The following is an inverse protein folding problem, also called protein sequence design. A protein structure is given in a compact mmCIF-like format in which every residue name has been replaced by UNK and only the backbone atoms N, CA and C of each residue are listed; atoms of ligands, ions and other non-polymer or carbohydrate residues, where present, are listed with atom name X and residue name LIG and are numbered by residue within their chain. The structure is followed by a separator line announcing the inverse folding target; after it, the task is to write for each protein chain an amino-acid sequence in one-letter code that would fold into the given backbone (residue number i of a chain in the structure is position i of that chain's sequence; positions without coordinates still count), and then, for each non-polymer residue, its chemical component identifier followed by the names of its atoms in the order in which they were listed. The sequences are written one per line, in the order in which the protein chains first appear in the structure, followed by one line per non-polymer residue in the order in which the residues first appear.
data_IF_944908626754
#
_entry.id   IF_944908626754
#
_cell.length_a   1.000
_cell.length_b   1.000
_cell.length_c   1.000
_cell.angle_alpha   90.00
_cell.angle_beta   90.00
_cell.angle_gamma   90.00
#
_symmetry.space_group_name_H-M   'P 1'
#
loop_
_entity.id
_entity.type
_entity.pdbx_description
1 polymer ?
#
# COMPACT_ATOMS: atom_id res chain seq x y z
N UNK A 1 -5.35 -7.67 17.63
CA UNK A 1 -4.19 -6.85 17.08
C UNK A 1 -3.78 -5.90 18.43
N UNK A 2 -2.67 -5.71 18.59
CA UNK A 2 -2.40 -4.61 19.61
C UNK A 2 -1.88 -3.40 19.20
N UNK A 3 -2.36 -2.44 19.10
CA UNK A 3 -2.14 -1.22 18.82
C UNK A 3 -0.90 -0.62 19.59
N UNK A 4 0.03 -0.26 18.28
CA UNK A 4 1.47 0.26 19.03
C UNK A 4 1.22 1.31 19.10
N UNK A 5 1.78 1.65 20.41
CA UNK A 5 1.79 3.56 21.02
C UNK A 5 3.29 4.10 20.80
N UNK A 6 3.54 4.84 19.94
CA UNK A 6 3.87 6.01 20.56
C UNK A 6 4.17 7.10 21.05
N UNK A 7 5.04 8.01 21.40
CA UNK A 7 5.21 9.06 21.66
C UNK A 7 5.22 10.31 20.66
N UNK A 8 4.40 10.89 20.40
CA UNK A 8 5.09 12.64 19.64
C UNK A 8 6.45 12.92 20.70
N UNK A 9 7.75 12.86 20.48
CA UNK A 9 8.67 13.85 20.68
C UNK A 9 8.73 15.13 20.86
N UNK A 10 8.65 15.85 19.38
CA UNK A 10 8.65 17.28 19.36
C UNK A 10 7.59 17.15 17.64
N UNK A 11 7.28 18.31 17.77
CA UNK A 11 6.24 18.73 16.23
C UNK A 11 7.22 20.44 15.66
N UNK A 12 7.36 20.21 14.63
CA UNK A 12 8.03 21.19 14.07
C UNK A 12 7.50 21.87 12.72
N UNK A 13 7.92 23.46 12.43
CA UNK A 13 7.27 24.07 11.29
C UNK A 13 8.07 24.84 10.38
N UNK A 14 8.16 25.01 9.10
CA UNK A 14 8.97 25.77 8.62
C UNK A 14 8.10 26.76 7.94
N UNK A 15 8.62 28.20 7.53
CA UNK A 15 7.35 29.39 6.62
C UNK A 15 7.92 29.31 5.25
N UNK A 16 9.00 28.48 5.36
CA UNK A 16 9.34 28.76 3.72
C UNK A 16 10.35 27.26 3.42
N UNK A 17 9.96 26.27 2.06
CA UNK A 17 9.65 25.40 1.58
C UNK A 17 12.06 25.36 1.07
N UNK A 18 12.50 24.03 1.51
CA UNK A 18 14.27 24.02 1.61
C UNK A 18 14.58 24.38 2.99
N UNK A 19 14.21 25.00 3.86
CA UNK A 19 15.03 25.42 5.06
C UNK A 19 14.35 24.06 6.17
N UNK A 20 15.32 24.14 7.35
CA UNK A 20 14.78 23.34 8.75
C UNK A 20 13.50 23.89 9.37
N UNK A 21 13.19 22.56 10.11
CA UNK A 21 11.95 23.11 10.45
C UNK A 21 12.83 23.42 11.75
N UNK A 22 11.37 24.24 12.84
CA UNK A 22 11.96 24.47 14.24
C UNK A 22 10.84 24.09 15.02
N UNK A 23 11.16 23.53 16.33
CA UNK A 23 10.32 23.08 17.47
C UNK A 23 8.79 24.11 17.69
N UNK A 24 8.60 23.90 17.84
CA UNK A 24 7.15 24.82 18.28
C UNK A 24 6.16 23.75 19.62
N UNK A 25 5.19 24.57 20.25
CA UNK A 25 4.39 23.93 21.27
C UNK A 25 3.28 23.20 21.06
N UNK A 26 2.90 23.63 19.82
CA UNK A 26 1.65 22.86 18.89
C UNK A 26 1.84 22.72 17.85
N UNK A 27 1.24 22.04 16.76
CA UNK A 27 0.99 22.20 15.46
C UNK A 27 -1.07 21.92 15.48
N UNK A 28 -1.78 22.81 14.46
CA UNK A 28 -3.13 22.18 14.07
C UNK A 28 -3.22 21.90 13.05
N UNK A 29 -3.56 20.70 12.09
CA UNK A 29 -3.96 20.51 11.32
C UNK A 29 -5.30 20.75 10.35
N UNK A 30 -5.43 21.07 9.37
CA UNK A 30 -6.31 20.96 8.75
C UNK A 30 -6.27 20.15 7.67
N UNK A 31 -7.34 20.05 6.22
CA UNK A 31 -7.13 19.00 5.57
C UNK A 31 -6.11 19.46 4.24
N UNK A 32 -5.58 20.18 4.52
CA UNK A 32 -4.15 21.07 3.44
C UNK A 32 -2.72 20.10 4.39
N UNK A 33 -2.87 19.92 5.58
CA UNK A 33 -1.65 19.58 6.10
C UNK A 33 -1.37 20.34 7.18
N UNK A 34 -0.50 20.75 7.91
CA UNK A 34 -0.01 21.76 9.04
C UNK A 34 -0.07 23.25 9.10
N UNK A 35 -1.21 23.95 9.72
CA UNK A 35 -1.20 25.39 9.48
C UNK A 35 0.05 26.27 9.82
N UNK A 36 0.17 27.06 8.46
CA UNK A 36 1.48 27.93 8.54
C UNK A 36 2.94 26.95 8.09
N UNK A 37 2.61 26.33 7.83
CA UNK A 37 3.83 24.75 7.25
C UNK A 37 3.92 25.46 5.50
N UNK A 38 5.28 25.45 4.98
CA UNK A 38 5.63 25.51 3.78
C UNK A 38 5.01 24.48 2.82
N UNK A 39 4.70 23.26 3.68
CA UNK A 39 4.62 22.16 2.81
C UNK A 39 3.48 21.45 2.84
N UNK A 40 1.82 22.51 3.84
CA UNK A 40 0.54 22.49 3.60
C UNK A 40 0.13 22.75 1.91
N UNK A 41 -0.56 21.89 1.54
CA UNK A 41 -1.08 22.13 0.14
C UNK A 41 -1.80 21.07 -0.20
N UNK A 42 -2.51 20.77 -1.40
CA UNK A 42 -3.37 19.54 -2.20
C UNK A 42 -2.74 18.30 -2.76
N UNK A 43 -1.73 17.61 -1.47
CA UNK A 43 -1.13 16.95 -2.33
C UNK A 43 -0.54 15.75 -1.25
N UNK A 44 -0.01 14.58 -1.76
CA UNK A 44 0.32 12.98 -0.91
C UNK A 44 1.00 13.71 0.61
N UNK A 45 1.65 14.52 0.18
CA UNK A 45 3.11 14.75 1.28
C UNK A 45 2.39 15.71 2.63
N UNK A 46 1.92 15.96 3.11
CA UNK A 46 1.42 17.42 3.34
C UNK A 46 1.51 17.03 4.74
N UNK A 47 2.39 16.46 5.61
CA UNK A 47 3.21 16.36 6.81
C UNK A 47 4.22 14.80 6.79
N UNK A 48 5.33 15.50 7.05
CA UNK A 48 6.54 14.72 7.17
C UNK A 48 6.44 14.03 8.68
N UNK A 49 6.67 12.97 9.01
CA UNK A 49 7.79 12.08 10.19
C UNK A 49 8.71 11.35 9.98
N UNK A 50 9.59 11.13 11.26
CA UNK A 50 11.10 10.71 11.53
C UNK A 50 10.90 10.14 12.82
N UNK A 51 11.29 9.15 13.06
CA UNK A 51 11.62 7.74 14.03
C UNK A 51 12.77 8.96 15.16
N UNK A 52 12.42 9.28 16.51
CA UNK A 52 13.70 9.14 17.16
C UNK A 52 15.10 8.32 16.79
N UNK A 53 14.57 6.92 17.14
CA UNK A 53 14.98 5.68 16.24
C UNK A 53 16.06 6.17 15.54
N UNK A 54 15.91 7.03 14.04
CA UNK A 54 16.27 7.22 12.86
C UNK A 54 17.31 8.37 13.32
N UNK A 55 17.27 9.38 14.18
CA UNK A 55 18.30 10.63 14.81
C UNK A 55 19.58 9.38 15.68
N UNK A 56 19.44 8.46 16.59
CA UNK A 56 20.22 7.49 17.27
C UNK A 56 20.89 7.18 16.08
N UNK A 57 20.51 6.45 14.76
CA UNK A 57 21.39 6.00 13.93
C UNK A 57 22.29 7.11 13.31
N UNK A 58 21.67 8.08 12.86
CA UNK A 58 22.23 9.15 12.37
C UNK A 58 23.57 9.69 13.38
N UNK A 59 23.15 10.05 14.26
CA UNK A 59 23.98 10.53 14.99
C UNK A 59 25.37 9.43 15.53
N UNK A 60 25.30 8.47 15.57
CA UNK A 60 26.58 7.26 15.77
C UNK A 60 27.22 7.76 14.26
N UNK A 61 26.95 7.79 12.99
CA UNK A 61 27.31 8.03 11.96
C UNK A 61 27.83 9.99 11.98
N UNK A 62 27.32 11.04 12.50
CA UNK A 62 27.58 12.09 11.97
C UNK A 62 28.22 12.68 13.66
N UNK A 63 28.48 11.94 14.72
CA UNK A 63 29.20 12.08 16.15
C UNK A 63 28.56 12.98 16.98
N UNK A 64 27.01 13.59 16.15
CA UNK A 64 26.26 14.67 16.81
C UNK A 64 25.05 14.27 17.08
N UNK A 65 24.32 14.26 18.07
CA UNK A 65 22.73 14.89 17.95
C UNK A 65 22.03 15.74 17.05
N UNK A 66 21.09 14.82 16.07
CA UNK A 66 20.86 16.46 15.24
C UNK A 66 19.53 17.27 16.30
N UNK A 67 19.32 18.21 16.03
CA UNK A 67 18.33 18.76 16.38
C UNK A 67 16.63 18.65 16.44
N UNK A 68 15.73 18.63 16.86
CA UNK A 68 14.28 18.25 16.19
C UNK A 68 14.23 19.12 15.14
N UNK A 69 13.68 18.74 13.47
CA UNK A 69 13.17 19.84 12.92
C UNK A 69 14.22 19.70 11.65
N UNK A 70 15.72 19.12 11.87
CA UNK A 70 16.99 19.43 11.22
C UNK A 70 16.63 18.24 9.94
N UNK A 71 15.95 17.66 9.89
CA UNK A 71 15.65 16.72 8.64
C UNK A 71 14.50 17.40 7.58
N UNK A 72 14.07 18.30 8.58
CA UNK A 72 12.59 19.19 7.39
C UNK A 72 11.25 18.31 8.38
N UNK A 73 11.26 17.26 9.07
CA UNK A 73 10.47 16.81 9.15
C UNK A 73 9.43 17.40 10.36
N UNK A 74 8.07 16.89 9.93
CA UNK A 74 7.09 17.88 11.25
C UNK A 74 6.67 17.25 12.10
N UNK A 75 6.79 16.30 12.56
CA UNK A 75 6.44 15.11 13.78
C UNK A 75 7.86 14.35 14.29
N UNK A 76 8.35 14.42 15.18
CA UNK A 76 9.10 13.54 15.78
C UNK A 76 8.52 12.31 16.55
N UNK A 77 8.67 11.26 16.56
CA UNK A 77 8.06 10.23 17.75
C UNK A 77 9.37 9.56 17.92
N UNK A 78 8.63 8.55 18.92
CA UNK A 78 9.11 8.06 19.34
C UNK A 78 8.53 6.31 19.71
N UNK A 79 9.47 5.16 19.63
CA UNK A 79 8.70 3.74 20.19
C UNK A 79 8.50 2.91 19.27
N UNK A 80 8.56 3.40 17.35
CA UNK A 80 8.86 1.91 16.60
C UNK A 80 9.91 2.38 15.52
N UNK A 81 10.23 1.87 14.99
CA UNK A 81 11.01 2.01 13.33
C UNK A 81 9.79 2.47 12.27
N UNK A 82 9.04 3.79 12.25
CA UNK A 82 8.14 4.01 11.52
C UNK A 82 8.29 3.95 9.89
N UNK A 83 9.66 3.89 9.63
CA UNK A 83 10.03 3.71 8.29
C UNK A 83 9.67 2.12 7.91
N UNK A 84 9.34 1.53 9.23
CA UNK A 84 8.47 0.24 8.53
C UNK A 84 7.30 0.15 8.00
N UNK A 85 6.86 1.06 8.19
CA UNK A 85 5.27 1.40 7.78
C UNK A 85 5.01 0.95 6.17
N UNK A 86 3.83 1.03 5.82
CA UNK A 86 3.46 0.95 4.65
C UNK A 86 2.15 2.03 3.78
N UNK A 87 2.63 2.66 2.38
CA UNK A 87 1.51 3.15 2.73
C UNK A 87 -0.03 2.98 2.56
N UNK A 88 -0.99 3.84 2.91
CA UNK A 88 -2.20 3.21 3.90
C UNK A 88 -2.27 2.86 4.93
N UNK A 89 -1.43 2.68 5.69
CA UNK A 89 -1.11 2.70 7.01
C UNK A 89 -1.72 3.87 7.77
N UNK A 90 -2.49 4.38 8.88
CA UNK A 90 -2.90 5.15 9.38
C UNK A 90 -1.63 5.21 10.99
N UNK A 91 -1.60 6.28 11.68
CA UNK A 91 -1.83 7.05 12.33
C UNK A 91 -2.93 7.47 12.73
N UNK A 92 -2.82 7.69 14.35
CA UNK A 92 -4.09 8.64 15.06
C UNK A 92 -3.40 9.05 16.29
N UNK A 93 -3.96 10.57 16.70
CA UNK A 93 -3.24 11.47 17.78
C UNK A 93 -4.36 12.30 18.28
N UNK A 94 -5.13 11.93 19.21
CA UNK A 94 -6.25 12.38 19.88
C UNK A 94 -7.46 12.13 18.65
N UNK A 95 -7.76 13.36 17.75
CA UNK A 95 -8.72 13.48 17.03
C UNK A 95 -8.07 13.10 15.88
N UNK A 96 -7.10 13.48 15.46
CA UNK A 96 -6.06 13.74 13.88
C UNK A 96 -6.17 12.31 13.67
N UNK A 97 -6.34 11.88 12.37
CA UNK A 97 -5.53 10.69 11.50
C UNK A 97 -5.07 10.92 10.69
N UNK A 98 -4.13 10.75 10.07
CA UNK A 98 -2.99 10.64 9.42
C UNK A 98 -3.05 9.49 8.58
N UNK A 99 -2.57 9.30 7.02
CA UNK A 99 -3.02 8.11 6.47
C UNK A 99 -1.01 8.45 5.91
N UNK A 100 -0.29 7.09 6.09
CA UNK A 100 0.80 7.23 5.28
C UNK A 100 0.44 7.37 3.77
N UNK A 101 1.13 7.74 3.01
CA UNK A 101 1.67 8.03 1.44
C UNK A 101 2.60 7.40 1.23
N UNK A 102 3.77 7.77 1.73
CA UNK A 102 4.91 7.65 1.46
C UNK A 102 6.34 7.46 1.95
N UNK A 103 6.99 6.48 2.03
CA UNK A 103 7.94 5.78 2.67
C UNK A 103 9.44 6.57 1.77
N UNK A 104 10.44 7.71 2.50
CA UNK A 104 11.68 8.09 1.82
C UNK A 104 11.22 9.01 0.73
N UNK A 105 12.19 9.91 0.21
CA UNK A 105 11.67 10.12 -1.00
C UNK A 105 13.14 10.77 -1.80
N UNK A 106 13.17 11.14 -3.04
CA UNK A 106 14.39 11.84 -3.49
C UNK A 106 15.24 12.55 -2.50
N UNK A 107 16.52 12.39 -2.49
CA UNK A 107 17.67 13.04 -2.13
C UNK A 107 17.53 14.06 -3.00
N UNK A 108 18.04 15.64 -2.42
CA UNK A 108 17.90 16.74 -3.26
C UNK A 108 19.94 16.67 -3.66
N UNK A 109 20.38 15.90 -2.65
CA UNK A 109 22.08 15.95 -3.37
C UNK A 109 22.38 17.34 -2.33
N UNK A 110 23.80 17.56 -2.96
CA UNK A 110 24.11 19.26 -2.80
C UNK A 110 23.39 20.30 -2.39
N UNK A 111 21.94 20.14 -2.73
CA UNK A 111 21.07 20.94 -2.07
C UNK A 111 20.44 21.13 -0.73
N UNK A 112 20.95 20.44 -0.26
CA UNK A 112 20.24 20.28 1.48
C UNK A 112 21.41 20.23 2.17
N UNK A 113 21.37 20.93 3.20
CA UNK A 113 22.36 21.36 4.37
C UNK A 113 23.08 20.11 5.16
N UNK A 114 22.15 19.29 5.38
CA UNK A 114 21.98 18.00 6.19
C UNK A 114 23.17 17.21 5.21
N UNK A 115 23.04 17.42 4.04
CA UNK A 115 23.29 16.30 3.10
C UNK A 115 24.95 16.58 2.91
N UNK A 116 24.85 17.96 2.62
CA UNK A 116 26.37 18.70 2.74
C UNK A 116 27.13 18.55 3.72
N UNK A 117 26.64 18.64 5.13
CA UNK A 117 27.87 18.37 6.23
C UNK A 117 27.86 16.95 6.38
N UNK A 118 27.12 16.07 6.69
CA UNK A 118 27.46 14.50 6.46
C UNK A 118 27.64 13.88 5.50
N UNK A 119 27.67 14.50 4.54
CA UNK A 119 27.48 13.57 3.44
C UNK A 119 26.26 12.27 3.06
N UNK A 120 25.45 12.22 4.40
CA UNK A 120 24.22 11.46 3.98
C UNK A 120 22.90 12.02 4.60
N UNK A 121 21.67 11.35 4.63
CA UNK A 121 20.71 12.30 4.92
C UNK A 121 19.29 10.81 5.24
N UNK A 122 18.64 11.07 6.43
CA UNK A 122 18.04 10.07 7.15
C UNK A 122 17.11 9.83 5.98
N UNK A 123 15.96 11.09 5.46
CA UNK A 123 14.75 11.20 5.68
C UNK A 123 14.86 10.62 3.83
N UNK A 124 15.72 10.95 2.82
CA UNK A 124 14.99 9.62 1.82
C UNK A 124 14.83 8.12 2.05
N UNK A 125 15.35 7.83 3.12
CA UNK A 125 14.92 6.00 3.17
C UNK A 125 14.07 6.08 4.65
N UNK A 126 14.37 6.96 5.50
CA UNK A 126 13.96 6.68 6.74
C UNK A 126 12.49 7.82 7.04
N UNK A 127 12.64 8.58 6.53
CA UNK A 127 11.04 9.49 6.79
C UNK A 127 10.17 8.87 5.95
N UNK A 128 8.64 9.19 6.85
CA UNK A 128 7.68 9.04 5.75
C UNK A 128 6.98 10.16 5.86
N UNK A 129 5.55 10.24 4.99
CA UNK A 129 5.09 11.08 4.53
C UNK A 129 3.57 10.81 4.59
N UNK A 130 2.83 11.39 5.14
CA UNK A 130 1.46 11.65 5.42
C UNK A 130 0.18 12.54 4.67
N UNK A 131 -0.85 11.99 4.48
CA UNK A 131 -1.92 13.15 4.80
C UNK A 131 -3.02 13.22 5.50
N UNK A 132 -3.44 14.03 5.82
CA UNK A 132 -4.55 14.58 6.95
C UNK A 132 -5.86 13.77 6.37
N UNK A 133 -6.97 12.79 7.08
CA UNK A 133 -7.79 12.37 6.86
C UNK A 133 -8.77 12.95 8.10
N UNK A 134 -8.09 13.22 9.08
CA UNK A 134 -9.28 13.95 10.19
C UNK A 134 -8.48 15.11 10.79
N UNK A 135 -8.62 16.45 10.60
CA UNK A 135 -8.04 17.62 11.34
C UNK A 135 -8.19 17.19 12.67
N UNK A 136 -6.65 18.26 13.29
CA UNK A 136 -7.36 18.62 14.72
C UNK A 136 -5.59 19.02 15.32
N UNK A 137 -5.23 18.86 16.63
CA UNK A 137 -3.85 19.30 17.14
C UNK A 137 -3.24 18.63 17.94
N UNK A 138 -1.90 18.43 17.68
CA UNK A 138 -1.03 17.23 18.66
C UNK A 138 -0.14 18.48 18.73
N UNK A 139 0.46 18.29 20.19
CA UNK A 139 1.18 18.62 20.88
C UNK A 139 2.56 17.48 21.04
N UNK A 140 3.49 17.88 21.76
CA UNK A 140 4.90 17.23 22.27
C UNK A 140 4.61 16.72 23.32
N UNK A 141 4.48 15.44 23.57
CA UNK A 141 3.91 14.45 24.81
C UNK A 141 2.72 14.04 24.39
N UNK A 142 1.93 13.98 23.31
CA UNK A 142 0.80 13.18 22.71
C UNK A 142 1.02 11.98 22.73
N UNK A 143 0.16 10.92 22.64
CA UNK A 143 0.68 9.56 22.06
C UNK A 143 -0.11 9.57 20.80
N UNK A 144 0.47 8.82 20.02
CA UNK A 144 0.25 8.55 18.80
C UNK A 144 -0.10 6.83 18.45
N UNK A 145 -1.30 6.31 18.19
CA UNK A 145 -0.99 4.84 17.78
C UNK A 145 -1.31 4.74 16.32
N UNK A 146 -0.69 3.77 15.94
CA UNK A 146 -0.36 2.90 14.93
C UNK A 146 -1.30 1.85 14.38
N UNK A 147 -2.24 1.70 13.37
CA UNK A 147 -2.85 0.89 12.56
C UNK A 147 -2.46 0.61 11.01
N UNK A 148 -1.86 -0.79 11.76
CA UNK A 148 -1.51 -1.31 10.11
C UNK A 148 -2.60 -1.34 8.87
N UNK A 149 -2.52 -1.21 7.53
CA UNK A 149 -3.44 -1.45 7.10
C UNK A 149 -3.91 -2.81 7.05
N UNK A 150 -4.65 -3.60 6.80
CA UNK A 150 -4.83 -4.59 6.83
C UNK A 150 -5.20 -5.15 5.50
N UNK A 151 -4.95 -6.22 3.89
CA UNK A 151 -4.96 -6.31 2.77
C UNK A 151 -5.73 -7.18 2.71
N UNK A 152 -7.05 -6.98 2.04
CA UNK A 152 -8.13 -8.56 2.08
C UNK A 152 -7.70 -8.84 0.75
N UNK A 153 -7.84 -10.31 0.32
CA UNK A 153 -7.35 -11.29 -0.73
C UNK A 153 -8.74 -12.31 -0.67
N UNK A 154 -9.23 -12.30 -2.23
CA UNK A 154 -10.30 -13.50 -2.24
C UNK A 154 -9.79 -14.28 -3.15
N UNK A 155 -9.19 -15.77 -2.95
CA UNK A 155 -9.11 -16.83 -4.34
C UNK A 155 -10.42 -17.47 -4.33
N UNK A 156 -10.82 -17.41 -5.57
CA UNK A 156 -11.93 -18.31 -6.06
C UNK A 156 -11.38 -19.45 -7.12
N UNK A 157 -11.83 -20.55 -6.62
CA UNK A 157 -11.67 -21.53 -7.96
C UNK A 157 -13.00 -21.72 -8.08
N UNK A 158 -13.26 -21.71 -9.45
CA UNK A 158 -14.48 -22.03 -10.12
C UNK A 158 -14.00 -23.61 -10.66
N UNK A 159 -14.73 -24.58 -10.83
CA UNK A 159 -14.89 -26.32 -11.14
C UNK A 159 -15.85 -26.81 -10.59
N UNK A 160 -16.97 -27.46 -11.24
CA UNK A 160 -17.77 -28.12 -11.57
C UNK A 160 -17.38 -29.42 -10.79
N UNK A 161 -16.64 -30.00 -11.21
CA UNK A 161 -15.72 -31.05 -10.34
C UNK A 161 -15.17 -31.40 -8.74
N UNK A 162 -14.48 -30.13 -8.50
CA UNK A 162 -14.13 -30.02 -7.73
C UNK A 162 -15.35 -29.36 -6.68
N UNK A 163 -15.77 -28.76 -7.08
CA UNK A 163 -17.38 -28.01 -6.06
C UNK A 163 -18.23 -29.69 -5.79
N UNK A 164 -18.86 -30.20 -6.45
CA UNK A 164 -19.28 -32.09 -6.08
C UNK A 164 -18.77 -32.67 -5.79
N UNK A 165 -16.83 -33.04 -5.26
CA UNK A 165 -16.08 -33.40 -4.89
C UNK A 165 -16.19 -34.89 -5.28
N UNK A 166 -15.88 -34.54 -6.75
CA UNK A 166 -15.25 -35.35 -8.08
C UNK A 166 -13.81 -35.57 -7.51
N UNK A 167 -13.00 -34.68 -7.59
CA UNK A 167 -11.67 -34.62 -7.20
C UNK A 167 -11.45 -33.36 -6.24
N UNK A 168 -10.04 -33.12 -5.63
CA UNK A 168 -9.63 -32.08 -4.22
C UNK A 168 -9.18 -31.30 -5.03
N UNK A 169 -9.81 -29.84 -4.76
CA UNK A 169 -8.73 -28.79 -5.60
C UNK A 169 -7.63 -28.30 -5.33
N UNK A 170 -6.79 -28.11 -5.74
CA UNK A 170 -5.09 -27.92 -5.76
C UNK A 170 -4.91 -26.75 -6.46
N UNK A 171 -5.41 -26.29 -6.73
CA UNK A 171 -5.38 -24.84 -7.50
C UNK A 171 -5.49 -23.72 -6.64
N UNK A 172 -6.51 -23.63 -5.81
CA UNK A 172 -7.22 -22.82 -5.00
C UNK A 172 -6.10 -22.65 -3.77
N UNK A 173 -5.70 -23.98 -2.87
CA UNK A 173 -4.40 -23.82 -1.73
C UNK A 173 -3.46 -23.43 -2.11
N UNK A 174 -3.18 -23.64 -3.33
CA UNK A 174 -1.61 -23.45 -3.53
C UNK A 174 -1.74 -21.61 -4.03
N UNK A 175 -3.07 -21.16 -4.83
CA UNK A 175 -2.75 -19.86 -4.73
C UNK A 175 -3.08 -19.13 -3.62
N UNK A 176 -3.49 -19.46 -2.42
CA UNK A 176 -3.84 -18.83 -1.21
C UNK A 176 -2.36 -19.05 -0.55
N UNK A 177 -1.51 -19.88 -0.62
CA UNK A 177 0.03 -20.46 0.11
C UNK A 177 0.84 -19.11 -0.60
N UNK A 178 0.76 -19.38 -1.74
CA UNK A 178 1.67 -18.31 -2.50
C UNK A 178 1.07 -16.85 -2.09
N UNK A 179 0.10 -16.71 -2.33
CA UNK A 179 -0.53 -15.15 -1.76
C UNK A 179 -0.39 -14.66 -0.60
N UNK A 180 -0.11 -15.64 0.41
CA UNK A 180 -0.08 -15.54 2.36
C UNK A 180 1.45 -15.45 1.97
N UNK A 181 2.25 -16.40 1.62
CA UNK A 181 3.79 -15.99 1.83
C UNK A 181 4.08 -14.59 1.24
N UNK A 182 3.68 -14.19 0.21
CA UNK A 182 3.52 -12.51 -0.57
C UNK A 182 3.91 -11.21 0.38
N UNK A 183 2.38 -11.41 0.63
CA UNK A 183 2.17 -10.99 2.00
C UNK A 183 2.95 -10.79 3.07
N UNK A 184 3.58 -12.06 3.53
CA UNK A 184 4.26 -12.31 4.62
C UNK A 184 5.71 -11.45 4.62
N UNK A 185 6.32 -12.15 3.12
CA UNK A 185 7.27 -11.90 2.85
C UNK A 185 7.57 -10.16 2.58
N UNK A 186 6.85 -9.62 2.26
CA UNK A 186 6.59 -8.15 2.07
C UNK A 186 6.13 -7.56 3.07
N UNK A 187 6.26 -7.67 4.29
CA UNK A 187 5.72 -7.61 5.92
C UNK A 187 4.21 -6.86 5.83
N UNK A 188 3.13 -7.18 5.12
CA UNK A 188 2.13 -6.49 4.41
C UNK A 188 0.89 -7.34 5.94
N UNK A 189 0.45 -6.57 6.31
CA UNK A 189 -0.68 -7.35 7.21
C UNK A 189 -2.27 -7.65 6.29
N UNK A 190 -2.47 -8.75 6.08
CA UNK A 190 -3.08 -8.93 5.04
C UNK A 190 -4.09 -10.44 5.87
N UNK A 191 -5.67 -10.23 5.28
CA UNK A 191 -6.17 -11.23 5.38
C UNK A 191 -6.47 -12.20 3.96
N UNK A 192 -6.79 -13.41 3.68
CA UNK A 192 -6.42 -14.23 2.42
C UNK A 192 -7.81 -15.20 2.85
N UNK A 193 -8.68 -14.98 2.03
CA UNK A 193 -10.30 -15.64 2.05
C UNK A 193 -10.21 -16.92 0.72
N UNK A 194 -10.58 -17.77 1.07
CA UNK A 194 -10.70 -18.76 -0.37
C UNK A 194 -12.10 -19.38 -0.66
N UNK A 195 -12.56 -19.38 -1.58
CA UNK A 195 -14.11 -20.09 -2.64
C UNK A 195 -13.80 -21.03 -3.26
N UNK A 196 -14.18 -22.11 -3.39
CA UNK A 196 -14.83 -22.61 -4.08
C UNK A 196 -15.86 -23.21 -4.68
N UNK A 197 -16.44 -22.39 -6.20
CA UNK A 197 -17.75 -23.27 -6.31
C UNK A 197 -17.53 -23.69 -7.68
N UNK A 198 -19.14 -23.62 -8.12
CA UNK A 198 -19.08 -24.51 -9.41
C UNK A 198 -18.92 -23.25 -10.94
N UNK A 199 -19.05 -23.92 -11.84
CA UNK A 199 -18.69 -22.93 -12.87
C UNK A 199 -20.28 -22.38 -13.22
N UNK A 200 -20.42 -21.48 -12.35
CA UNK A 200 -21.16 -20.36 -12.52
C UNK A 200 -21.12 -19.52 -12.34
N UNK A 201 -21.85 -18.55 -13.69
CA UNK A 201 -21.23 -17.09 -13.33
C UNK A 201 -22.55 -16.05 -12.43
N UNK A 202 -23.40 -16.21 -12.62
CA UNK A 202 -24.18 -15.67 -11.10
C UNK A 202 -23.61 -15.60 -9.56
N UNK A 203 -22.90 -16.97 -9.89
CA UNK A 203 -22.13 -17.25 -8.41
C UNK A 203 -21.09 -16.13 -8.16
N UNK A 204 -19.69 -16.66 -8.90
CA UNK A 204 -19.00 -15.35 -9.28
C UNK A 204 -19.34 -13.98 -9.44
N UNK A 205 -20.50 -13.87 -10.01
CA UNK A 205 -20.42 -12.18 -10.20
C UNK A 205 -21.31 -11.73 -8.58
N UNK A 206 -22.00 -12.80 -7.96
CA UNK A 206 -22.04 -12.31 -6.20
C UNK A 206 -21.23 -12.15 -5.63
N UNK A 207 -19.80 -13.42 -5.99
CA UNK A 207 -18.80 -13.04 -4.83
C UNK A 207 -18.04 -11.89 -5.33
N UNK A 208 -18.30 -11.40 -6.07
CA UNK A 208 -17.25 -10.21 -7.07
C UNK A 208 -18.03 -8.88 -6.26
N UNK A 209 -19.00 -8.76 -6.51
CA UNK A 209 -20.13 -7.96 -5.33
C UNK A 209 -20.05 -8.24 -4.11
N UNK A 210 -20.06 -8.65 -3.33
CA UNK A 210 -19.47 -9.53 -2.06
C UNK A 210 -18.19 -8.39 -1.52
N UNK A 211 -17.15 -9.07 -2.22
CA UNK A 211 -15.85 -8.92 -2.27
C UNK A 211 -15.80 -6.95 -2.16
N UNK A 212 -16.31 -6.46 -3.29
CA UNK A 212 -16.51 -5.26 -3.05
C UNK A 212 -17.27 -4.58 -2.20
N UNK A 213 -18.32 -4.96 -1.68
CA UNK A 213 -18.88 -4.29 -0.64
C UNK A 213 -17.80 -4.45 0.86
N UNK A 214 -17.29 -5.69 0.78
CA UNK A 214 -16.58 -6.38 1.75
C UNK A 214 -15.01 -5.29 1.91
N UNK A 215 -14.79 -4.59 0.34
CA UNK A 215 -13.46 -3.90 0.91
C UNK A 215 -12.17 -4.70 0.44
N UNK A 216 -12.47 -5.93 -0.64
CA UNK A 216 -11.32 -6.70 -0.68
C UNK A 216 -10.33 -6.06 -1.68
N UNK A 217 -9.16 -6.06 -1.68
CA UNK A 217 -8.28 -5.54 -2.07
C UNK A 217 -7.74 -6.44 -3.44
N UNK A 218 -7.81 -7.44 -3.09
CA UNK A 218 -7.23 -8.49 -4.85
C UNK A 218 -8.10 -9.39 -4.55
N UNK A 219 -8.47 -9.86 -5.70
CA UNK A 219 -9.53 -10.81 -5.77
C UNK A 219 -8.46 -11.78 -7.33
N UNK A 220 -8.51 -12.96 -6.73
CA UNK A 220 -7.95 -13.84 -7.72
C UNK A 220 -9.04 -15.43 -8.24
N UNK A 221 -9.16 -15.55 -9.40
CA UNK A 221 -9.65 -16.52 -10.14
C UNK A 221 -9.11 -17.78 -10.56
N UNK A 222 -8.90 -18.68 -10.46
CA UNK A 222 -8.01 -20.14 -11.25
C UNK A 222 -9.77 -21.05 -11.55
N UNK A 223 -9.36 -21.97 -12.48
CA UNK A 223 -10.26 -22.90 -13.06
C UNK A 223 -11.52 -21.66 -14.22
N UNK A 224 -12.62 -22.44 -14.51
CA UNK A 224 -13.33 -21.88 -15.53
C UNK A 224 -12.78 -22.06 -16.59
N UNK A 225 -11.77 -22.71 -17.13
CA UNK A 225 -10.83 -22.34 -18.44
C UNK A 225 -10.77 -23.24 -19.64
N UNK A 226 -11.93 -24.49 -19.16
CA UNK A 226 -12.11 -25.21 -20.48
C UNK A 226 -12.74 -24.51 -21.51
N UNK A 227 -12.62 -25.36 -22.99
CA UNK A 227 -13.27 -25.15 -24.05
C UNK A 227 -15.23 -24.90 -24.29
N UNK A 228 -15.39 -25.86 -23.42
CA UNK A 228 -16.34 -26.06 -23.00
C UNK A 228 -17.36 -24.86 -23.25
N UNK A 229 -18.86 -25.06 -23.38
CA UNK A 229 -20.16 -24.11 -23.62
C UNK A 229 -20.27 -23.32 -21.99
N UNK A 230 -19.94 -23.99 -21.23
CA UNK A 230 -19.96 -23.84 -19.74
C UNK A 230 -18.86 -22.77 -19.01
N UNK A 231 -18.25 -22.55 -19.72
CA UNK A 231 -16.56 -22.22 -19.32
C UNK A 231 -16.93 -20.22 -19.21
N UNK A 232 -16.96 -19.72 -17.93
CA UNK A 232 -17.83 -18.68 -18.05
C UNK A 232 -16.11 -17.30 -17.49
N UNK A 233 -15.51 -17.80 -17.10
CA UNK A 233 -14.26 -16.94 -16.46
C UNK A 233 -13.82 -16.05 -17.41
N UNK A 234 -13.73 -16.22 -18.37
CA UNK A 234 -13.45 -14.91 -19.78
C UNK A 234 -14.58 -14.13 -19.56
N UNK A 235 -15.96 -14.29 -19.32
CA UNK A 235 -17.07 -13.66 -19.73
C UNK A 235 -17.90 -12.77 -18.20
N UNK A 236 -17.46 -14.07 -17.67
CA UNK A 236 -18.05 -13.08 -15.97
C UNK A 236 -16.99 -12.15 -15.68
N UNK A 237 -15.66 -12.22 -16.19
CA UNK A 237 -15.00 -11.31 -15.47
C UNK A 237 -14.85 -9.71 -16.15
N UNK A 238 -15.21 -9.94 -17.08
CA UNK A 238 -15.36 -8.26 -17.58
C UNK A 238 -16.73 -8.03 -17.49
N UNK A 239 -16.87 -7.31 -16.71
CA UNK A 239 -17.98 -6.11 -16.26
C UNK A 239 -18.11 -4.76 -17.26
N UNK A 240 -18.59 -5.13 -17.80
CA UNK A 240 -18.46 -3.61 -19.11
C UNK A 240 -18.48 -2.22 -18.28
N UNK A 241 -17.40 -1.70 -18.68
CA UNK A 241 -17.13 -0.08 -17.89
C UNK A 241 -17.35 0.20 -19.12
N UNK A 242 -18.66 0.85 -20.05
CA UNK A 242 -19.02 1.73 -20.58
C UNK A 242 -19.48 2.98 -20.35
N UNK A 243 -18.80 3.67 -18.88
CA UNK A 243 -19.42 5.03 -18.40
C UNK A 243 -18.10 5.38 -18.21
N UNK A 244 -17.11 5.77 -19.48
CA UNK A 244 -15.65 6.29 -19.29
C UNK A 244 -16.30 7.86 -18.50
N UNK A 245 -15.71 8.63 -17.65
CA UNK A 245 -15.50 9.71 -17.31
C UNK A 245 -14.06 9.81 -17.11
N UNK A 246 -14.00 10.74 -17.57
CA UNK A 246 -11.82 11.18 -17.88
C UNK A 246 -11.80 12.33 -17.21
N UNK A 247 -11.91 12.14 -16.19
CA UNK A 247 -11.20 12.77 -14.74
C UNK A 247 -10.93 12.49 -13.23
N UNK A 248 -9.91 11.31 -13.37
CA UNK A 248 -8.87 11.15 -12.55
C UNK A 248 -7.20 10.66 -13.36
N UNK A 249 -6.39 11.68 -12.60
CA UNK A 249 -4.86 11.56 -13.04
C UNK A 249 -4.05 11.48 -11.70
N UNK A 250 -4.58 9.75 -11.88
CA UNK A 250 -4.19 8.69 -11.36
C UNK A 250 -4.07 6.68 -11.64
N UNK A 251 -4.28 6.99 -12.48
CA UNK A 251 -4.58 5.83 -12.82
C UNK A 251 -3.75 4.89 -13.91
N UNK A 252 -2.80 5.50 -14.61
CA UNK A 252 -2.07 5.16 -16.06
C UNK A 252 -1.06 3.87 -15.89
N UNK A 253 -0.50 3.58 -14.34
CA UNK A 253 -0.01 2.95 -14.35
C UNK A 253 -0.58 1.46 -14.41
N UNK A 254 -1.75 1.46 -13.32
CA UNK A 254 -2.24 0.55 -13.73
C UNK A 254 -3.25 -0.25 -15.00
N UNK A 255 -3.30 0.68 -15.87
CA UNK A 255 -3.86 0.68 -17.60
C UNK A 255 -2.57 0.08 -18.12
N UNK A 256 -1.59 0.40 -18.15
CA UNK A 256 -0.38 -0.20 -18.67
C UNK A 256 0.06 -1.33 -18.25
N UNK A 257 -0.54 -1.56 -16.55
CA UNK A 257 0.07 -3.50 -16.35
C UNK A 257 -1.33 -4.24 -16.53
N UNK A 258 -2.45 -4.18 -16.78
CA UNK A 258 -3.25 -4.88 -17.23
C UNK A 258 -3.21 -4.97 -19.06
N UNK A 259 -2.82 -3.97 -19.47
CA UNK A 259 -2.35 -4.26 -20.96
C UNK A 259 -0.69 -5.11 -20.99
N UNK A 260 -0.07 -4.78 -20.16
CA UNK A 260 1.28 -6.10 -20.29
C UNK A 260 0.84 -7.42 -19.43
N UNK A 261 0.01 -7.49 -18.20
CA UNK A 261 -0.37 -8.83 -18.36
C UNK A 261 -1.28 -9.42 -19.07
N UNK A 262 -2.02 -8.88 -20.19
CA UNK A 262 -2.71 -9.49 -21.24
C UNK A 262 -1.94 -9.82 -22.27
N UNK A 263 -0.84 -8.85 -22.80
CA UNK A 263 0.43 -9.34 -23.47
C UNK A 263 0.90 -11.03 -22.84
N UNK A 264 1.13 -10.97 -21.68
CA UNK A 264 2.28 -11.95 -21.03
C UNK A 264 0.95 -12.93 -21.05
N UNK A 265 -0.24 -13.17 -21.22
CA UNK A 265 -1.00 -14.15 -20.78
C UNK A 265 -2.18 -14.06 -21.62
N UNK A 266 -2.21 -15.06 -22.71
CA UNK A 266 -3.44 -14.88 -23.96
C UNK A 266 -4.65 -14.96 -22.91
N UNK A 267 -5.14 -15.58 -21.64
CA UNK A 267 -6.40 -15.27 -20.92
C UNK A 267 -6.54 -14.96 -19.58
N UNK A 268 -6.11 -13.61 -19.69
CA UNK A 268 -6.05 -12.99 -18.16
C UNK A 268 -6.93 -11.75 -18.27
N UNK A 269 -7.79 -11.47 -17.64
CA UNK A 269 -8.77 -10.37 -17.38
C UNK A 269 -8.82 -9.36 -16.27
N UNK A 270 -8.69 -8.42 -16.11
CA UNK A 270 -8.22 -7.38 -14.93
C UNK A 270 -9.43 -6.58 -15.03
N UNK A 271 -9.82 -6.36 -13.73
CA UNK A 271 -11.32 -5.19 -13.16
C UNK A 271 -10.12 -4.09 -12.44
N UNK A 272 -10.71 -3.04 -12.95
CA UNK A 272 -9.98 -1.74 -12.12
C UNK A 272 -11.05 -0.71 -11.59
N UNK A 273 -11.77 -0.76 -9.91
CA UNK A 273 -12.25 -0.14 -9.58
C UNK A 273 -11.78 0.72 -8.33
N UNK A 274 -10.35 0.93 -8.77
CA UNK A 274 -9.92 1.69 -7.66
C UNK A 274 -9.52 0.47 -6.51
N UNK A 275 -10.02 -0.82 -6.92
CA UNK A 275 -9.87 -1.06 -5.21
C UNK A 275 -9.73 -2.16 -5.79
N UNK A 276 -9.51 -3.10 -6.67
CA UNK A 276 -9.82 -4.32 -6.90
C UNK A 276 -8.90 -4.72 -8.17
N UNK A 277 -8.04 -5.82 -8.00
CA UNK A 277 -7.57 -6.82 -8.62
C UNK A 277 -7.96 -7.87 -9.08
N UNK A 278 -9.06 -8.72 -10.23
CA UNK A 278 -8.95 -9.71 -10.33
C UNK A 278 -7.97 -10.28 -11.17
N UNK A 279 -7.58 -11.17 -11.19
CA UNK A 279 -6.12 -11.89 -12.14
C UNK A 279 -7.10 -13.57 -12.61
N UNK A 280 -7.10 -13.57 -13.76
CA UNK A 280 -8.03 -14.87 -14.32
C UNK A 280 -6.43 -15.74 -15.03
N UNK A 281 -6.16 -16.57 -14.45
CA UNK A 281 -5.79 -17.53 -15.21
C UNK A 281 -5.70 -19.22 -15.84
N UNK A 282 -5.41 -19.22 -16.80
CA UNK A 282 -5.57 -20.68 -17.19
C UNK A 282 -4.64 -21.74 -16.89
N UNK A 283 -4.70 -22.21 -15.90
CA UNK A 283 -3.45 -23.31 -14.91
C UNK A 283 -3.48 -24.67 -15.61
N UNK A 284 -2.29 -24.62 -15.98
CA UNK A 284 -1.48 -26.15 -15.15
C UNK A 284 -0.83 -26.22 -14.24
N UNK A 285 -0.46 -26.96 -13.50
CA UNK A 285 0.50 -27.10 -12.52
C UNK A 285 1.96 -25.93 -12.14
N UNK A 286 2.24 -26.19 -13.37
CA UNK A 286 3.47 -25.46 -13.84
C UNK A 286 3.44 -23.71 -14.18
N UNK A 287 2.03 -23.39 -14.35
CA UNK A 287 1.79 -21.94 -14.64
C UNK A 287 2.12 -21.05 -13.27
N UNK A 288 1.63 -21.15 -12.47
CA UNK A 288 2.27 -20.68 -11.07
C UNK A 288 3.77 -20.86 -10.68
N UNK A 289 4.82 -21.81 -10.68
CA UNK A 289 5.67 -21.48 -10.80
C UNK A 289 6.47 -20.74 -11.26
N UNK A 290 6.16 -20.33 -12.84
CA UNK A 290 6.57 -19.73 -13.90
C UNK A 290 6.26 -18.08 -13.76
N UNK A 291 5.10 -17.93 -12.72
CA UNK A 291 4.82 -16.83 -12.63
C UNK A 291 5.29 -15.93 -11.53
N UNK A 292 5.69 -16.71 -10.13
CA UNK A 292 6.44 -16.83 -9.27
C UNK A 292 7.73 -17.09 -9.31
N UNK A 293 8.04 -18.12 -9.69
CA UNK A 293 9.60 -18.67 -9.99
C UNK A 293 10.52 -18.15 -11.17
N UNK A 294 10.28 -17.04 -11.71
CA UNK A 294 11.18 -16.55 -12.82
C UNK A 294 11.93 -14.91 -11.99
N UNK A 295 10.73 -14.22 -11.37
CA UNK A 295 11.21 -13.33 -10.63
C UNK A 295 11.65 -13.18 -9.86
N UNK A 296 12.86 -13.88 -8.60
CA UNK A 296 12.99 -13.83 -7.60
C UNK A 296 14.05 -12.51 -6.96
N UNK A 297 13.86 -11.84 -8.55
CA UNK A 297 15.18 -10.52 -8.29
C UNK A 297 14.09 -9.22 -8.91
N UNK A 298 13.06 -9.04 -7.88
CA UNK A 298 12.86 -7.10 -7.93
C UNK A 298 11.84 -6.87 -9.19
N UNK A 299 11.13 -7.90 -9.47
CA UNK A 299 9.89 -7.24 -9.69
C UNK A 299 8.34 -7.59 -8.73
N UNK A 300 8.18 -7.02 -7.88
CA UNK A 300 6.69 -6.76 -7.23
C UNK A 300 5.31 -6.94 -8.17
N UNK A 301 4.67 -7.52 -8.49
CA UNK A 301 3.26 -7.19 -9.10
C UNK A 301 3.18 -5.69 -8.80
N UNK A 302 2.81 -5.62 -10.01
CA UNK A 302 2.70 -3.46 -10.21
C UNK A 302 1.36 -2.94 -9.06
N UNK A 303 0.56 -3.63 -8.84
CA UNK A 303 -0.43 -3.38 -7.60
C UNK A 303 0.41 -2.32 -6.24
N UNK A 304 1.54 -3.65 -6.21
CA UNK A 304 2.03 -2.57 -5.41
C UNK A 304 3.68 -1.68 -5.03
N UNK A 305 3.48 -1.37 -7.02
CA UNK A 305 4.28 -0.68 -7.39
C UNK A 305 3.42 0.82 -7.49
N UNK A 306 2.43 1.12 -7.36
CA UNK A 306 1.85 2.21 -7.83
C UNK A 306 1.48 3.50 -6.50
N UNK A 307 2.10 3.18 -5.95
CA UNK A 307 2.74 3.76 -4.66
C UNK A 307 4.31 4.55 -4.84
N UNK A 308 5.04 4.27 -6.24
CA UNK A 308 6.13 4.81 -6.66
C UNK A 308 7.48 4.93 -5.60
N UNK A 309 7.92 2.90 -5.84
CA UNK A 309 9.44 2.71 -5.03
C UNK A 309 10.17 3.24 -6.44
#
# INVERSE_FOLDING_TARGET
MSTVKLNVVSVNISEKKGEIKHPVNKISLNSLGIVGDAHAGDWHRQVSLLGKESFERFSKIAGRMPVWGEFAENITTEGMDIFKTHPGDIFTCGKVILEVTQIGKKCHGDGCAVYREVGNCVMPKEGIFTRVIQPGTITPGDTMEYFPKIYKALVITLSDRASNGTYEDLSGPEAVKLLTAYFQNTGLAHEVSYRLIPDNEQMLLGLLEEAQSDGVNVVITTGGTGVGVRDITPRGSFVDDRQGDSRHHGDDSFKVWCREAQRIAKSWSCRTNGRYFCVHSAWQREGCKRIYGRNHQNTLPPILNAYGY
#
